data_IF_986887260254
#
_entry.id   IF_986887260254
#
_cell.length_a   1.000
_cell.length_b   1.000
_cell.length_c   1.000
_cell.angle_alpha   90.00
_cell.angle_beta   90.00
_cell.angle_gamma   90.00
#
_symmetry.space_group_name_H-M   'P 1'
#
loop_
_entity.id
_entity.type
_entity.pdbx_description
1 polymer ?
#
# COMPACT_ATOMS: atom_id res chain seq x y z
N UNK A 1 24.92 -29.58 44.36
CA UNK A 1 24.39 -30.41 43.13
C UNK A 1 22.66 -29.40 43.37
N UNK A 2 22.66 -28.13 42.92
CA UNK A 2 21.51 -27.49 43.19
C UNK A 2 21.85 -26.19 41.87
N UNK A 3 20.46 -26.63 41.21
CA UNK A 3 19.87 -25.18 40.66
C UNK A 3 20.18 -24.88 39.09
N UNK A 4 19.79 -25.36 38.17
CA UNK A 4 20.01 -24.81 36.82
C UNK A 4 19.28 -24.92 35.70
N UNK A 5 17.70 -25.23 36.77
CA UNK A 5 16.52 -24.74 36.01
C UNK A 5 15.71 -23.33 36.03
N UNK A 6 16.09 -22.54 36.10
CA UNK A 6 15.01 -21.36 36.28
C UNK A 6 15.36 -20.26 35.89
N UNK A 7 16.98 -20.37 34.47
CA UNK A 7 16.71 -18.97 33.67
C UNK A 7 16.11 -19.49 32.43
N UNK A 8 15.80 -20.61 31.95
CA UNK A 8 14.92 -20.76 30.74
C UNK A 8 13.60 -20.14 31.08
N UNK A 9 12.70 -20.00 31.66
CA UNK A 9 11.41 -19.45 32.05
C UNK A 9 11.63 -17.83 32.26
N UNK A 10 12.81 -17.32 32.91
CA UNK A 10 12.22 -15.99 33.39
C UNK A 10 12.69 -15.24 32.26
N UNK A 11 13.42 -15.56 31.27
CA UNK A 11 13.74 -15.11 29.97
C UNK A 11 12.69 -14.81 28.50
N UNK A 12 12.41 -16.57 28.72
CA UNK A 12 11.11 -16.25 27.67
C UNK A 12 10.03 -15.54 27.83
N UNK A 13 9.87 -15.24 29.27
CA UNK A 13 8.96 -13.49 30.18
C UNK A 13 9.64 -11.98 29.55
N UNK A 14 10.63 -12.24 29.23
CA UNK A 14 10.89 -10.91 29.01
C UNK A 14 10.92 -11.15 27.59
N UNK A 15 11.21 -11.39 26.80
CA UNK A 15 11.11 -11.34 25.16
C UNK A 15 9.55 -11.51 24.44
N UNK A 16 8.56 -12.20 25.33
CA UNK A 16 7.10 -11.68 25.88
C UNK A 16 6.98 -10.81 26.00
N UNK A 17 7.39 -9.99 26.90
CA UNK A 17 7.00 -9.40 27.77
C UNK A 17 7.48 -7.52 26.92
N UNK A 18 8.79 -7.88 26.35
CA UNK A 18 8.84 -6.90 25.04
C UNK A 18 7.57 -6.91 23.98
N UNK A 19 7.57 -7.94 23.52
CA UNK A 19 6.80 -8.04 22.28
C UNK A 19 5.66 -7.25 22.90
N UNK A 20 4.75 -8.04 23.68
CA UNK A 20 3.44 -7.06 24.26
C UNK A 20 3.51 -5.68 24.51
N UNK A 21 5.01 -5.06 25.30
CA UNK A 21 4.96 -3.62 25.19
C UNK A 21 4.79 -2.81 23.50
N UNK A 22 5.54 -3.61 22.61
CA UNK A 22 5.66 -3.27 21.55
C UNK A 22 3.70 -3.17 21.34
N UNK A 23 3.31 -4.29 21.28
CA UNK A 23 2.06 -4.66 20.84
C UNK A 23 0.79 -3.66 21.27
N UNK A 24 1.01 -3.01 22.76
CA UNK A 24 0.44 -2.44 23.56
C UNK A 24 0.96 -0.92 23.45
N UNK A 25 1.43 -0.79 22.62
CA UNK A 25 2.79 0.42 22.19
C UNK A 25 3.00 1.08 23.66
N UNK A 26 3.36 0.82 24.47
CA UNK A 26 3.65 0.63 26.09
C UNK A 26 5.10 1.30 26.29
N UNK A 27 5.62 2.72 25.75
CA UNK A 27 6.90 2.85 25.77
C UNK A 27 7.36 2.71 26.87
N UNK A 28 6.79 2.84 28.28
CA UNK A 28 7.05 2.45 29.64
C UNK A 28 7.52 1.68 29.47
N UNK A 29 6.98 0.53 30.03
CA UNK A 29 7.48 -0.60 29.70
C UNK A 29 8.75 -1.01 28.24
N UNK A 30 8.44 -0.88 27.57
CA UNK A 30 9.14 -1.29 26.56
C UNK A 30 10.33 -0.31 26.92
N UNK A 31 10.69 0.72 26.85
CA UNK A 31 12.31 1.34 27.19
C UNK A 31 13.09 0.75 27.87
N UNK A 32 13.03 0.21 29.01
CA UNK A 32 14.03 -0.51 30.20
C UNK A 32 13.83 -2.22 29.33
N UNK A 33 13.11 -2.58 28.47
CA UNK A 33 13.45 -3.95 28.69
C UNK A 33 13.93 -3.74 27.04
N UNK A 34 13.83 -2.78 26.13
CA UNK A 34 14.72 -2.52 25.23
C UNK A 34 16.22 -2.39 24.75
N UNK A 35 16.35 -1.16 26.32
CA UNK A 35 17.88 -0.84 27.29
C UNK A 35 18.57 -1.92 27.21
N UNK A 36 18.13 -2.93 28.70
CA UNK A 36 18.36 -4.18 28.50
C UNK A 36 18.87 -5.27 27.17
N UNK A 37 18.44 -4.96 26.59
CA UNK A 37 18.69 -6.03 24.69
C UNK A 37 19.36 -5.32 23.93
N UNK A 38 19.76 -3.91 24.47
CA UNK A 38 21.03 -3.03 23.62
C UNK A 38 22.05 -3.61 24.58
N UNK A 39 22.00 -3.62 25.41
CA UNK A 39 23.59 -3.92 26.46
C UNK A 39 23.79 -4.94 26.35
N UNK A 40 22.80 -5.79 25.53
CA UNK A 40 23.66 -7.36 25.77
C UNK A 40 23.15 -7.88 26.71
N UNK A 41 22.68 -7.78 27.84
CA UNK A 41 21.62 -8.42 29.07
C UNK A 41 21.33 -9.30 29.00
N UNK A 42 20.88 -9.64 27.47
CA UNK A 42 19.32 -11.09 27.73
C UNK A 42 20.70 -11.71 27.31
N UNK A 43 20.59 -13.08 28.16
CA UNK A 43 21.78 -14.33 28.45
C UNK A 43 22.09 -15.65 26.96
N UNK A 44 21.21 -14.80 26.18
CA UNK A 44 21.56 -16.12 24.77
C UNK A 44 21.66 -15.73 23.50
N UNK A 45 22.82 -16.33 22.65
CA UNK A 45 23.63 -16.26 21.22
C UNK A 45 22.83 -15.81 19.95
N UNK A 46 21.27 -15.51 20.31
CA UNK A 46 20.49 -14.81 18.83
C UNK A 46 20.53 -13.72 18.60
N UNK A 47 21.99 -12.82 18.89
CA UNK A 47 22.32 -11.53 18.84
C UNK A 47 21.79 -10.90 17.50
N UNK A 48 21.66 -11.27 16.64
CA UNK A 48 21.18 -11.11 14.59
C UNK A 48 20.59 -10.61 14.40
N UNK A 49 19.16 -11.72 15.24
CA UNK A 49 17.55 -11.76 14.76
C UNK A 49 16.98 -10.33 15.67
N UNK A 50 17.23 -10.01 16.60
CA UNK A 50 16.61 -9.66 17.56
C UNK A 50 16.31 -7.82 17.25
N UNK A 51 16.74 -7.15 17.20
CA UNK A 51 16.67 -5.85 16.79
C UNK A 51 15.68 -5.48 15.37
N UNK A 52 16.45 -6.60 14.39
CA UNK A 52 15.30 -6.65 13.43
C UNK A 52 13.85 -7.03 13.16
N UNK A 53 13.32 -7.67 14.48
CA UNK A 53 12.52 -8.40 14.40
C UNK A 53 11.84 -7.18 15.35
N UNK A 54 12.04 -6.89 16.15
CA UNK A 54 11.58 -5.94 16.97
C UNK A 54 11.24 -4.56 16.08
N UNK A 55 11.53 -3.93 15.55
CA UNK A 55 11.54 -3.23 14.06
C UNK A 55 10.26 -3.05 13.17
N UNK A 56 10.22 -4.59 12.89
CA UNK A 56 9.29 -5.42 12.18
C UNK A 56 8.09 -5.61 12.66
N UNK A 57 8.14 -6.05 14.79
CA UNK A 57 6.95 -5.58 15.45
C UNK A 57 6.33 -4.44 15.94
N UNK A 58 7.21 -3.36 15.68
CA UNK A 58 7.24 -1.86 15.97
C UNK A 58 6.20 -1.50 14.52
N UNK A 59 6.75 -1.87 13.49
CA UNK A 59 6.29 -1.68 12.40
C UNK A 59 4.25 -2.45 12.24
N UNK A 60 4.51 -3.79 12.60
CA UNK A 60 3.49 -4.43 12.53
C UNK A 60 2.32 -4.06 13.17
N UNK A 61 2.59 -3.13 14.29
CA UNK A 61 1.86 -3.60 15.45
C UNK A 61 1.53 -1.84 15.38
N UNK A 62 2.20 -1.35 14.75
CA UNK A 62 1.84 0.37 14.57
C UNK A 62 2.33 0.95 16.08
N UNK A 63 3.27 0.54 16.75
CA UNK A 63 3.71 1.29 17.73
C UNK A 63 4.31 2.40 17.73
N UNK A 64 4.09 3.69 17.66
CA UNK A 64 4.39 5.19 17.08
C UNK A 64 5.11 5.19 18.66
N UNK A 65 4.73 5.52 19.77
CA UNK A 65 5.48 5.60 21.09
C UNK A 65 7.08 4.55 21.13
N UNK A 66 6.83 3.64 21.21
CA UNK A 66 7.68 2.70 21.30
C UNK A 66 9.13 2.82 19.63
N UNK A 67 8.43 3.25 18.81
CA UNK A 67 9.17 3.93 17.65
C UNK A 67 9.96 5.03 17.92
N UNK A 68 9.15 6.35 18.40
CA UNK A 68 9.35 7.36 19.10
C UNK A 68 10.68 6.96 20.09
N UNK A 69 10.67 6.50 20.51
CA UNK A 69 11.44 6.01 22.22
C UNK A 69 12.72 5.91 21.44
N UNK A 70 12.89 5.04 20.33
CA UNK A 70 14.31 4.59 19.74
C UNK A 70 14.83 5.35 18.80
N UNK A 71 14.07 6.56 18.37
CA UNK A 71 14.70 7.55 17.43
C UNK A 71 15.02 8.79 18.68
N UNK A 72 14.41 8.72 19.19
CA UNK A 72 14.74 9.68 20.54
C UNK A 72 16.35 9.75 21.62
N UNK A 73 16.31 8.12 21.15
CA UNK A 73 17.37 7.15 21.84
C UNK A 73 17.65 7.56 23.58
N UNK A 74 16.20 7.22 24.00
CA UNK A 74 15.36 6.67 25.10
C UNK A 74 15.83 5.58 25.40
N UNK A 75 16.30 4.29 24.39
CA UNK A 75 16.81 3.29 25.00
C UNK A 75 18.32 2.93 25.18
N UNK A 76 18.85 4.23 25.11
CA UNK A 76 20.53 4.43 25.34
C UNK A 76 21.33 4.12 23.45
N UNK A 77 20.74 3.47 22.53
CA UNK A 77 20.91 3.67 21.75
C UNK A 77 19.65 3.77 20.23
N UNK A 78 20.14 4.78 19.77
CA UNK A 78 19.69 4.88 18.62
C UNK A 78 19.33 4.38 17.08
N UNK A 79 18.53 3.97 16.73
CA UNK A 79 18.80 2.86 15.36
C UNK A 79 18.77 4.07 14.56
N UNK A 80 19.56 3.60 12.74
CA UNK A 80 19.23 4.29 11.60
C UNK A 80 18.24 3.88 10.91
N UNK A 81 17.62 5.09 10.62
CA UNK A 81 16.06 4.54 10.07
C UNK A 81 16.59 4.74 8.25
N UNK A 82 17.38 4.70 8.02
CA UNK A 82 18.13 4.40 6.18
C UNK A 82 19.02 2.92 6.35
N UNK A 83 19.41 2.35 7.77
CA UNK A 83 20.29 1.33 7.45
C UNK A 83 19.08 0.14 7.32
N UNK A 84 19.93 -0.73 6.68
CA UNK A 84 19.00 -2.14 6.11
C UNK A 84 18.95 -3.04 7.66
N UNK A 85 17.69 -3.78 7.54
CA UNK A 85 17.76 -4.52 8.60
C UNK A 85 17.76 -6.30 7.92
N UNK A 86 18.42 -7.65 8.58
CA UNK A 86 18.84 -8.40 7.92
C UNK A 86 17.42 -9.12 7.73
N UNK A 87 16.33 -8.93 8.34
CA UNK A 87 15.44 -9.91 8.56
C UNK A 87 14.37 -9.75 7.21
N UNK A 88 14.57 -8.76 6.38
CA UNK A 88 14.25 -8.59 4.93
C UNK A 88 14.68 -7.75 4.14
N UNK A 89 16.13 -7.41 4.33
CA UNK A 89 16.98 -6.60 3.80
C UNK A 89 15.60 -5.07 3.31
N UNK A 90 15.58 -4.52 4.26
CA UNK A 90 14.41 -3.43 4.32
C UNK A 90 14.61 -2.39 5.47
N UNK A 91 14.38 -1.02 4.97
CA UNK A 91 14.76 -0.01 6.10
C UNK A 91 13.26 0.07 6.69
N UNK A 92 13.35 1.19 8.33
CA UNK A 92 12.32 0.57 9.05
C UNK A 92 10.76 1.25 7.91
N UNK A 93 11.20 2.65 7.04
CA UNK A 93 10.55 3.19 6.20
C UNK A 93 9.60 2.13 5.31
N UNK A 94 10.26 1.28 4.98
CA UNK A 94 9.52 0.23 3.97
C UNK A 94 8.98 -0.48 4.78
N UNK A 95 9.26 -1.29 5.89
CA UNK A 95 8.40 -1.87 6.34
C UNK A 95 7.11 -0.97 7.43
N UNK A 96 7.04 -0.04 7.33
CA UNK A 96 6.05 1.22 7.93
C UNK A 96 5.44 1.34 6.66
N UNK A 97 5.51 1.34 5.76
CA UNK A 97 4.51 1.77 4.40
C UNK A 97 3.28 1.58 4.43
N UNK A 98 2.71 1.26 5.13
CA UNK A 98 1.28 0.49 5.62
C UNK A 98 0.38 1.64 6.37
N UNK A 99 1.12 2.45 7.45
CA UNK A 99 0.80 3.10 8.46
C UNK A 99 1.65 4.72 8.25
N UNK A 100 0.31 5.43 8.35
CA UNK A 100 0.66 6.83 8.20
C UNK A 100 1.20 7.49 9.25
N UNK A 101 0.64 7.09 10.53
CA UNK A 101 1.60 7.59 11.40
C UNK A 101 3.20 7.50 11.84
N UNK A 102 3.24 5.91 11.04
CA UNK A 102 4.86 6.04 11.32
C UNK A 102 5.75 6.62 10.83
N UNK A 103 4.69 6.36 8.76
CA UNK A 103 5.24 6.97 7.90
C UNK A 103 5.98 8.54 8.55
N UNK A 104 4.66 9.40 8.94
CA UNK A 104 5.19 10.14 9.02
C UNK A 104 5.96 10.75 10.17
N UNK A 105 6.15 10.33 11.45
CA UNK A 105 6.88 10.14 12.37
C UNK A 105 8.42 9.72 11.63
N UNK A 106 8.96 8.64 10.68
CA UNK A 106 9.96 8.28 10.16
C UNK A 106 10.04 9.48 9.13
N UNK A 107 9.45 9.78 8.99
CA UNK A 107 9.81 11.19 7.45
C UNK A 107 9.92 12.30 8.90
N UNK A 108 9.69 12.77 9.84
CA UNK A 108 9.84 13.88 10.40
C UNK A 108 11.67 13.61 11.09
N UNK A 109 11.82 12.52 11.21
CA UNK A 109 13.17 11.92 12.07
C UNK A 109 14.35 11.25 10.81
N UNK A 110 14.13 12.38 9.34
CA UNK A 110 14.79 12.11 8.13
C UNK A 110 14.84 10.55 7.60
N UNK A 111 13.51 9.80 7.36
CA UNK A 111 13.66 8.86 6.88
C UNK A 111 14.26 8.89 5.20
N UNK A 112 14.78 8.47 4.76
CA UNK A 112 15.05 8.57 3.00
C UNK A 112 13.95 7.75 2.52
N UNK A 113 13.28 8.16 1.37
CA UNK A 113 12.08 7.92 -0.09
C UNK A 113 12.90 7.27 -0.90
N UNK A 114 14.01 7.65 -1.09
CA UNK A 114 14.66 6.64 -2.66
C UNK A 114 15.39 5.70 -2.18
N UNK A 115 15.30 5.14 -1.26
CA UNK A 115 16.46 3.69 -1.02
C UNK A 115 15.33 2.74 -1.30
N UNK A 116 16.17 2.27 -2.69
CA UNK A 116 15.30 0.67 -2.97
C UNK A 116 15.59 -0.20 -2.15
N UNK A 117 14.60 -1.20 -1.95
CA UNK A 117 14.43 -2.41 -1.13
C UNK A 117 15.50 -3.60 -1.65
N UNK A 118 16.46 -4.47 -0.72
CA UNK A 118 17.01 -5.19 -1.09
C UNK A 118 16.86 -6.52 -1.02
N UNK A 119 15.54 -6.95 -0.74
CA UNK A 119 14.83 -7.99 -0.31
C UNK A 119 15.57 -8.59 -1.61
N UNK A 120 16.06 -10.30 -1.24
CA UNK A 120 16.15 -11.15 -2.26
C UNK A 120 15.64 -12.25 -1.86
N UNK A 121 14.38 -12.86 -0.85
CA UNK A 121 13.71 -13.99 -1.06
C UNK A 121 12.13 -13.88 -1.13
N UNK A 122 11.74 -14.51 -0.75
CA UNK A 122 10.14 -14.20 -1.52
C UNK A 122 9.95 -14.33 -3.37
N UNK A 123 10.74 -15.01 -3.96
CA UNK A 123 10.61 -14.70 -5.23
C UNK A 123 11.16 -12.93 -5.72
N UNK A 124 11.91 -12.54 -4.96
CA UNK A 124 12.31 -11.09 -5.17
C UNK A 124 11.20 -9.95 -5.44
N UNK A 125 9.42 -10.72 -5.61
CA UNK A 125 8.33 -9.97 -5.81
C UNK A 125 8.46 -8.13 -5.11
N UNK A 126 9.26 -7.93 -4.11
CA UNK A 126 9.13 -6.27 -3.54
C UNK A 126 10.62 -5.71 -3.75
N UNK A 127 12.08 -6.67 -4.47
CA UNK A 127 12.91 -6.52 -4.95
C UNK A 127 13.33 -5.16 -5.58
N UNK A 128 14.08 -4.20 -5.23
CA UNK A 128 14.10 -2.69 -5.78
C UNK A 128 13.37 -1.76 -6.24
N UNK A 129 12.35 -1.64 -4.89
CA UNK A 129 10.83 -1.35 -4.90
C UNK A 129 11.42 -0.10 -3.62
N UNK A 130 10.91 1.07 -3.99
CA UNK A 130 11.13 2.23 -2.78
C UNK A 130 9.86 2.46 -1.97
N UNK A 131 10.05 2.75 -0.71
CA UNK A 131 8.38 2.89 0.22
C UNK A 131 7.88 3.17 -0.51
N UNK A 132 7.44 4.46 -1.48
CA UNK A 132 6.38 4.48 -2.33
C UNK A 132 5.78 3.42 -3.06
N UNK A 133 6.61 2.62 -4.33
CA UNK A 133 6.21 1.89 -5.24
C UNK A 133 5.41 0.60 -3.80
N UNK A 134 6.69 0.14 -2.92
CA UNK A 134 6.24 -0.79 -1.92
C UNK A 134 4.92 -0.84 -1.53
N UNK A 135 4.79 0.57 -1.03
CA UNK A 135 2.80 0.57 -0.46
C UNK A 135 2.13 0.35 -1.08
N UNK A 136 2.39 1.02 -2.48
CA UNK A 136 1.05 0.62 -3.73
C UNK A 136 1.08 -0.79 -3.66
N UNK A 137 2.07 -1.69 -4.05
CA UNK A 137 1.93 -3.17 -4.06
C UNK A 137 2.24 -3.83 -2.94
N UNK A 138 2.10 -3.67 -1.55
CA UNK A 138 1.45 -4.36 0.06
C UNK A 138 0.13 -3.87 -0.45
N UNK A 139 -0.54 -2.59 -0.33
CA UNK A 139 -2.21 -2.81 -0.62
C UNK A 139 -2.95 -3.49 -1.13
N UNK A 140 -1.98 -3.63 -2.39
CA UNK A 140 -2.80 -4.88 -3.45
C UNK A 140 -2.79 -6.63 -2.89
N UNK A 141 -2.04 -6.46 -2.47
CA UNK A 141 -1.13 -7.75 -1.76
C UNK A 141 -2.38 -8.11 -0.70
N UNK A 142 -2.90 -7.18 0.14
CA UNK A 142 -4.38 -7.22 1.32
C UNK A 142 -5.20 -8.11 0.59
N UNK A 143 -5.97 -8.89 2.19
CA UNK A 143 -6.33 -10.11 1.66
C UNK A 143 -8.00 -10.10 1.39
N UNK A 144 -8.46 -8.79 0.92
CA UNK A 144 -9.42 -8.24 -0.12
C UNK A 144 -9.63 -8.34 -0.75
N UNK A 145 -8.21 -8.65 -1.70
CA UNK A 145 -8.11 -8.52 -3.26
C UNK A 145 -7.59 -10.20 -3.22
N UNK A 146 -7.56 -10.78 -2.41
CA UNK A 146 -7.08 -12.54 -2.48
C UNK A 146 -7.90 -13.14 -3.58
N UNK A 147 -7.24 -13.74 -4.54
CA UNK A 147 -8.04 -14.92 -5.63
C UNK A 147 -8.99 -13.78 -6.60
N UNK A 148 -8.58 -12.48 -6.38
CA UNK A 148 -9.57 -11.25 -7.42
C UNK A 148 -8.41 -11.26 -8.70
N UNK A 149 -8.90 -10.97 -9.44
CA UNK A 149 -8.45 -11.15 -10.46
C UNK A 149 -8.54 -9.55 -11.27
N UNK A 150 -7.90 -8.44 -12.22
CA UNK A 150 -8.36 -6.88 -12.63
C UNK A 150 -9.42 -6.99 -13.85
N UNK A 151 -9.03 -7.88 -14.43
CA UNK A 151 -9.81 -8.46 -15.42
C UNK A 151 -11.06 -8.79 -15.11
N UNK A 152 -11.53 -8.94 -14.27
CA UNK A 152 -12.84 -9.20 -13.57
C UNK A 152 -14.13 -8.14 -13.06
N UNK A 153 -13.38 -7.63 -12.40
CA UNK A 153 -14.05 -5.96 -12.27
C UNK A 153 -13.64 -4.65 -12.07
N UNK A 154 -12.90 -3.86 -12.49
CA UNK A 154 -12.31 -2.65 -11.49
C UNK A 154 -13.46 -1.94 -10.94
N UNK A 155 -14.56 -2.09 -11.00
CA UNK A 155 -15.33 -1.09 -10.47
C UNK A 155 -15.42 -1.85 -8.89
N UNK A 156 -15.36 -3.08 -8.21
CA UNK A 156 -15.17 -4.06 -7.54
C UNK A 156 -13.84 -3.64 -6.76
N UNK A 157 -12.59 -3.51 -7.45
CA UNK A 157 -11.70 -2.86 -6.88
C UNK A 157 -11.82 -1.35 -6.60
N UNK A 158 -12.36 -0.62 -6.97
CA UNK A 158 -13.09 1.12 -6.69
C UNK A 158 -13.38 0.58 -5.27
N UNK A 159 -14.83 0.10 -5.08
CA UNK A 159 -15.42 -0.20 -4.04
C UNK A 159 -14.93 -1.03 -2.84
N UNK A 160 -13.99 -1.74 -3.10
CA UNK A 160 -12.72 -2.28 -2.14
C UNK A 160 -11.79 -1.64 -1.61
N UNK A 161 -11.23 -0.39 -2.45
CA UNK A 161 -10.52 0.54 -2.27
C UNK A 161 -11.42 1.86 -1.09
N UNK A 162 -13.08 1.80 -1.15
CA UNK A 162 -13.12 2.32 -0.44
C UNK A 162 -13.40 1.78 1.40
N UNK A 163 -13.43 1.17 1.70
CA UNK A 163 -13.68 -0.33 2.64
C UNK A 163 -12.44 0.83 3.97
N UNK A 164 -13.25 1.05 5.07
CA UNK A 164 -12.75 1.53 6.07
C UNK A 164 -11.24 0.93 6.33
N UNK A 165 -11.13 -0.62 6.82
CA UNK A 165 -9.38 -0.57 6.90
C UNK A 165 -8.61 -0.54 5.80
N UNK A 166 -8.74 0.06 4.72
CA UNK A 166 -7.82 0.57 3.80
C UNK A 166 -7.35 1.89 3.84
N UNK A 167 -8.31 2.53 4.56
CA UNK A 167 -7.66 4.01 4.26
C UNK A 167 -6.60 4.69 4.65
N UNK A 168 -6.23 3.85 6.14
CA UNK A 168 -4.99 4.09 6.85
C UNK A 168 -3.93 4.24 5.92
N UNK A 169 -3.71 2.58 5.62
CA UNK A 169 -2.86 2.45 3.51
C UNK A 169 -2.78 3.55 2.79
N UNK A 170 -4.02 3.96 2.85
CA UNK A 170 -3.95 4.69 1.45
C UNK A 170 -3.49 6.24 1.92
N UNK A 171 -3.81 6.74 3.60
CA UNK A 171 -2.81 8.16 3.66
C UNK A 171 -1.72 7.46 4.09
N UNK A 172 -1.20 6.69 4.37
CA UNK A 172 0.74 6.27 4.33
C UNK A 172 0.91 6.63 2.40
N UNK A 173 0.10 6.08 1.60
CA UNK A 173 0.16 5.98 0.01
C UNK A 173 0.49 7.73 -0.33
N UNK A 174 -0.33 8.64 0.45
CA UNK A 174 -0.41 10.43 0.19
C UNK A 174 0.75 10.71 0.51
N UNK A 175 0.73 10.70 2.15
CA UNK A 175 2.11 10.99 2.53
C UNK A 175 3.69 10.63 2.00
N UNK A 176 3.29 9.12 1.50
CA UNK A 176 4.84 8.91 0.96
C UNK A 176 4.76 9.34 -0.73
N UNK A 177 3.89 9.60 -1.02
CA UNK A 177 3.84 10.29 -2.53
C UNK A 177 4.63 11.85 -2.48
N UNK A 178 4.17 12.92 -1.41
CA UNK A 178 4.15 13.84 -1.30
C UNK A 178 5.69 14.00 -0.96
N UNK A 179 6.17 12.98 -0.05
CA UNK A 179 7.72 13.08 0.37
C UNK A 179 8.70 12.44 -0.08
N UNK A 180 8.02 12.17 -1.99
CA UNK A 180 9.15 11.03 -2.29
C UNK A 180 9.69 12.16 -3.69
N UNK A 181 10.38 12.18 -4.09
CA UNK A 181 10.90 13.04 -5.41
C UNK A 181 11.24 12.21 -6.37
N UNK A 182 10.80 12.45 -7.21
CA UNK A 182 10.98 11.89 -8.50
C UNK A 182 9.59 10.99 -8.87
N UNK A 183 8.53 10.85 -8.10
CA UNK A 183 7.40 10.00 -8.01
C UNK A 183 6.58 9.84 -9.32
N UNK A 184 6.69 10.82 -10.23
CA UNK A 184 5.95 10.77 -11.54
C UNK A 184 6.55 9.57 -12.25
N UNK A 185 8.04 9.15 -12.54
CA UNK A 185 9.03 8.33 -13.12
C UNK A 185 8.48 6.74 -12.53
N UNK A 186 8.19 6.67 -11.35
CA UNK A 186 7.25 5.14 -11.24
C UNK A 186 6.10 5.27 -11.96
N UNK A 187 5.62 6.12 -11.56
CA UNK A 187 3.41 6.29 -11.69
C UNK A 187 3.70 6.09 -13.55
N UNK A 188 4.82 6.94 -14.14
CA UNK A 188 4.89 6.67 -15.89
C UNK A 188 5.26 4.82 -16.14
N UNK A 189 6.01 4.31 -15.22
CA UNK A 189 6.11 2.80 -15.48
C UNK A 189 5.24 2.09 -15.20
N UNK A 190 4.19 2.55 -14.49
CA UNK A 190 2.74 1.85 -14.02
C UNK A 190 2.15 1.84 -15.52
N UNK A 191 1.91 2.95 -15.92
CA UNK A 191 1.38 2.93 -17.29
C UNK A 191 2.09 1.73 -18.14
N UNK A 192 3.36 2.28 -18.65
CA UNK A 192 4.35 1.33 -19.63
C UNK A 192 4.20 -0.05 -19.29
N UNK A 193 4.15 -0.42 -17.89
CA UNK A 193 3.27 -1.83 -17.69
C UNK A 193 2.05 -2.37 -17.02
N UNK A 194 1.00 -1.39 -17.97
CA UNK A 194 -0.26 -1.51 -17.47
C UNK A 194 -0.59 -1.94 -16.53
N UNK A 195 0.03 -1.89 -15.24
CA UNK A 195 -0.57 -2.16 -13.82
C UNK A 195 -1.85 -1.55 -13.40
N UNK A 196 -2.86 -1.91 -13.67
CA UNK A 196 -4.20 -1.56 -13.68
C UNK A 196 -4.85 -0.94 -12.22
N UNK A 197 -4.10 -2.07 -11.09
CA UNK A 197 -4.65 -1.97 -9.81
C UNK A 197 -3.96 -0.83 -9.31
N UNK A 198 -2.40 -0.85 -9.52
CA UNK A 198 -1.39 0.17 -9.13
C UNK A 198 -2.42 1.44 -9.27
N UNK A 199 -2.52 1.68 -10.70
CA UNK A 199 -2.91 2.69 -10.80
C UNK A 199 -4.35 3.31 -10.39
N UNK A 200 -5.70 2.04 -9.91
CA UNK A 200 -6.54 2.78 -9.24
C UNK A 200 -6.65 2.83 -7.59
N UNK A 201 -5.52 2.23 -7.43
CA UNK A 201 -4.97 2.72 -5.73
C UNK A 201 -4.58 4.22 -5.94
N UNK A 202 -3.71 4.51 -6.73
CA UNK A 202 -3.30 5.55 -6.94
C UNK A 202 -4.40 7.17 -6.80
N UNK A 203 -5.29 7.06 -8.15
CA UNK A 203 -6.39 7.61 -8.01
C UNK A 203 -6.72 7.62 -6.66
N UNK A 204 -7.17 6.32 -5.81
CA UNK A 204 -8.15 7.14 -4.75
C UNK A 204 -6.78 7.41 -3.76
N UNK A 205 -5.73 7.85 -3.88
CA UNK A 205 -5.02 8.14 -2.97
C UNK A 205 -4.48 9.24 -2.97
N UNK A 206 -4.29 9.84 -4.15
CA UNK A 206 -3.74 11.04 -4.68
C UNK A 206 -4.36 11.92 -5.74
N UNK A 207 -5.90 11.19 -6.11
CA UNK A 207 -6.11 11.78 -7.45
C UNK A 207 -6.09 13.22 -7.85
N UNK A 208 -5.86 14.14 -7.29
CA UNK A 208 -5.79 15.65 -7.18
C UNK A 208 -4.65 15.99 -7.69
N UNK A 209 -3.21 15.62 -7.20
CA UNK A 209 -2.10 15.47 -7.90
C UNK A 209 -1.92 14.77 -9.19
N UNK A 210 -1.76 13.76 -9.35
CA UNK A 210 -1.62 13.23 -10.69
C UNK A 210 -3.19 13.41 -11.57
N UNK A 211 -3.73 14.10 -11.55
CA UNK A 211 -4.43 15.00 -12.67
C UNK A 211 -4.54 15.81 -13.20
N UNK A 212 -3.06 16.62 -12.76
CA UNK A 212 -2.29 17.56 -13.57
C UNK A 212 -1.65 16.91 -15.25
N UNK A 213 -1.97 18.20 -15.58
CA UNK A 213 -1.66 17.87 -17.22
C UNK A 213 -0.73 18.12 -17.43
N UNK A 214 0.12 18.30 -16.56
CA UNK A 214 1.53 18.17 -16.55
C UNK A 214 2.04 17.41 -15.78
N UNK A 215 1.80 16.37 -15.73
CA UNK A 215 2.45 15.41 -14.34
C UNK A 215 3.50 14.33 -15.20
N UNK A 216 3.85 14.34 -16.03
CA UNK A 216 4.91 13.48 -16.90
C UNK A 216 5.82 14.05 -18.00
N UNK A 217 6.25 15.68 -17.13
CA UNK A 217 6.82 16.81 -17.58
C UNK A 217 8.44 15.84 -17.91
N UNK A 218 9.03 15.97 -19.07
CA UNK A 218 10.37 15.80 -19.65
C UNK A 218 10.13 14.13 -19.28
N UNK A 219 9.70 13.17 -19.07
CA UNK A 219 9.18 12.02 -19.03
C UNK A 219 9.03 10.96 -20.01
N UNK A 220 7.94 11.46 -21.24
CA UNK A 220 8.02 11.08 -22.63
C UNK A 220 9.09 11.24 -23.67
N UNK A 221 8.71 9.67 -24.05
CA UNK A 221 10.37 9.40 -25.21
C UNK A 221 9.85 9.43 -26.69
N UNK A 222 8.54 10.22 -26.92
CA UNK A 222 8.22 11.49 -28.18
C UNK A 222 8.64 12.23 -28.45
N UNK A 223 9.20 12.87 -29.35
CA UNK A 223 9.68 13.90 -29.49
C UNK A 223 8.57 15.02 -29.03
N UNK A 224 7.42 15.02 -29.26
CA UNK A 224 6.56 15.82 -28.23
C UNK A 224 7.68 15.98 -26.73
N UNK A 225 8.24 17.30 -26.62
CA UNK A 225 8.64 17.97 -25.84
C UNK A 225 7.70 18.40 -24.96
N UNK A 226 6.61 18.24 -24.82
CA UNK A 226 5.46 18.58 -23.89
C UNK A 226 4.95 18.18 -22.66
N UNK A 227 4.54 18.32 -21.72
CA UNK A 227 4.25 17.91 -20.33
C UNK A 227 2.83 17.30 -20.78
N UNK A 228 3.32 15.95 -20.56
CA UNK A 228 1.99 15.02 -20.58
C UNK A 228 0.89 15.18 -19.20
N UNK A 229 -0.37 15.00 -19.41
CA UNK A 229 -0.87 14.24 -18.57
C UNK A 229 -1.20 13.10 -18.39
N UNK A 230 -2.09 11.97 -17.50
CA UNK A 230 -1.47 10.86 -16.99
C UNK A 230 -2.82 9.76 -18.28
N UNK A 231 -3.74 10.87 -18.80
CA UNK A 231 -4.80 10.23 -19.71
C UNK A 231 -3.91 10.41 -21.00
N UNK A 232 -3.12 11.44 -21.38
CA UNK A 232 -2.14 11.07 -22.53
C UNK A 232 -0.95 10.56 -22.58
N UNK A 233 -0.45 9.49 -21.47
CA UNK A 233 0.08 8.84 -21.31
C UNK A 233 -0.22 7.66 -21.86
N UNK A 234 -1.72 6.95 -20.99
CA UNK A 234 -2.28 5.83 -21.51
C UNK A 234 -2.79 5.44 -23.10
N UNK A 235 -3.35 6.66 -23.44
CA UNK A 235 -3.75 7.19 -24.71
C UNK A 235 -2.24 6.44 -25.91
N UNK A 236 -1.18 7.30 -25.59
CA UNK A 236 0.25 7.34 -26.46
C UNK A 236 0.63 5.96 -26.09
N UNK A 237 0.33 5.23 -24.86
CA UNK A 237 0.89 3.65 -25.07
C UNK A 237 -0.32 2.73 -25.88
N UNK A 238 -1.63 3.18 -26.29
CA UNK A 238 -1.99 2.08 -26.85
C UNK A 238 -1.87 2.45 -28.20
N UNK A 239 -1.46 3.98 -28.44
CA UNK A 239 -1.12 4.45 -29.94
C UNK A 239 0.18 3.45 -30.22
N UNK A 240 1.13 3.50 -29.16
CA UNK A 240 2.23 2.97 -29.95
C UNK A 240 2.32 1.20 -29.98
N UNK A 241 1.43 0.62 -29.17
CA UNK A 241 0.85 -0.93 -29.55
C UNK A 241 1.08 -1.38 -30.81
N UNK A 242 -0.51 -0.55 -30.86
CA UNK A 242 -1.27 -0.48 -32.47
C UNK A 242 -0.40 -0.48 -33.33
N UNK A 243 0.58 0.78 -33.11
CA UNK A 243 1.33 0.92 -34.59
C UNK A 243 2.91 -0.03 -34.76
N UNK A 244 3.15 -0.82 -33.61
CA UNK A 244 4.00 -2.52 -33.00
C UNK A 244 3.20 -3.05 -34.22
N UNK A 245 2.34 -3.76 -33.92
CA UNK A 245 1.31 -4.47 -34.37
C UNK A 245 1.09 -4.51 -36.08
N UNK A 246 0.93 -3.23 -36.56
CA UNK A 246 0.40 -2.94 -37.82
C UNK A 246 2.30 -2.68 -38.65
N UNK A 247 3.30 -2.59 -38.06
CA UNK A 247 4.49 -3.37 -38.67
C UNK A 247 4.91 -4.43 -38.04
N UNK A 248 4.14 -5.47 -37.81
CA UNK A 248 5.37 -6.37 -37.40
C UNK A 248 4.26 -7.97 -37.34
N UNK A 249 4.64 -8.95 -38.22
CA UNK A 249 3.93 -10.25 -37.78
C UNK A 249 3.20 -10.27 -36.83
N UNK A 250 1.66 -10.93 -36.36
CA UNK A 250 0.83 -10.62 -35.33
C UNK A 250 1.78 -11.57 -34.20
N UNK A 251 2.28 -10.53 -33.15
CA UNK A 251 2.58 -11.42 -31.80
C UNK A 251 1.16 -11.24 -30.66
N UNK A 252 0.32 -12.31 -31.41
CA UNK A 252 -1.17 -12.43 -31.19
C UNK A 252 -1.19 -11.84 -29.51
N UNK A 253 -0.91 -12.05 -28.78
CA UNK A 253 -1.26 -13.07 -27.26
C UNK A 253 -0.74 -11.72 -26.36
N UNK A 254 -0.26 -11.35 -26.22
CA UNK A 254 0.36 -10.20 -24.73
C UNK A 254 0.45 -8.59 -25.54
N UNK A 255 0.00 -8.42 -26.50
CA UNK A 255 -0.54 -7.33 -26.79
C UNK A 255 -2.08 -7.02 -26.77
N UNK A 256 -2.49 -7.56 -26.83
CA UNK A 256 -3.80 -7.88 -27.09
C UNK A 256 -4.60 -7.44 -25.57
N UNK A 257 -4.23 -8.66 -24.61
CA UNK A 257 -4.05 -8.10 -23.29
C UNK A 257 -4.03 -6.82 -22.83
N UNK A 258 -2.70 -6.42 -23.01
CA UNK A 258 -2.19 -5.07 -22.78
C UNK A 258 -2.78 -4.24 -23.18
N UNK A 259 -3.81 -4.18 -24.05
CA UNK A 259 -4.34 -3.38 -24.96
C UNK A 259 -5.73 -3.25 -23.73
N UNK A 260 -6.01 -4.00 -24.11
CA UNK A 260 -7.33 -4.37 -23.10
C UNK A 260 -6.89 -3.49 -21.80
N UNK A 261 -6.12 -4.05 -20.57
CA UNK A 261 -5.59 -3.77 -19.57
C UNK A 261 -5.48 -1.89 -19.42
N UNK A 262 -4.99 -1.56 -20.92
CA UNK A 262 -4.92 -0.04 -20.92
C UNK A 262 -6.24 0.92 -21.52
N UNK A 263 -6.92 0.39 -22.13
CA UNK A 263 -8.67 0.49 -22.13
C UNK A 263 -9.46 0.66 -21.18
N UNK A 264 -9.20 -0.36 -20.24
CA UNK A 264 -9.64 0.07 -18.57
C UNK A 264 -9.23 0.47 -18.03
N UNK A 265 -7.84 1.06 -17.88
CA UNK A 265 -7.38 1.88 -17.37
C UNK A 265 -8.05 3.45 -17.94
N UNK A 266 -8.38 3.68 -18.92
CA UNK A 266 -9.04 4.59 -19.70
C UNK A 266 -10.39 4.75 -18.90
N UNK A 267 -10.96 3.67 -19.11
CA UNK A 267 -12.25 3.70 -18.20
C UNK A 267 -12.02 4.21 -16.59
N UNK A 268 -11.20 3.79 -16.50
CA UNK A 268 -11.06 3.89 -14.66
C UNK A 268 -10.92 5.64 -14.58
N UNK A 269 -10.48 6.04 -15.15
CA UNK A 269 -10.01 7.59 -15.37
C UNK A 269 -11.42 8.08 -15.91
N UNK A 270 -12.34 7.63 -16.16
CA UNK A 270 -13.50 8.16 -17.23
C UNK A 270 -14.70 8.11 -15.62
N UNK A 271 -14.49 7.21 -15.03
CA UNK A 271 -14.99 6.77 -13.20
C UNK A 271 -14.66 7.69 -12.77
N UNK A 272 -13.36 8.17 -12.63
CA UNK A 272 -13.17 9.04 -11.80
C UNK A 272 -13.28 10.62 -12.04
N UNK A 273 -13.45 10.94 -13.02
CA UNK A 273 -13.69 12.42 -13.51
C UNK A 273 -14.95 12.93 -13.50
N UNK A 274 -16.02 11.59 -13.39
CA UNK A 274 -17.56 11.76 -13.13
C UNK A 274 -18.14 11.31 -11.82
N UNK A 275 -16.98 10.73 -10.86
CA UNK A 275 -17.54 10.18 -9.51
C UNK A 275 -16.99 10.19 -8.27
N UNK A 276 -15.44 10.55 -8.82
CA UNK A 276 -13.96 10.91 -8.13
C UNK A 276 -14.51 11.43 -6.77
N UNK A 277 -14.86 12.88 -6.93
CA UNK A 277 -15.64 13.76 -6.01
C UNK A 277 -16.17 13.46 -4.86
N UNK A 278 -17.65 12.71 -5.33
CA UNK A 278 -18.17 12.61 -4.60
C UNK A 278 -18.02 10.69 -3.98
N UNK A 279 -17.44 9.77 -4.40
CA UNK A 279 -16.31 8.87 -3.97
C UNK A 279 -15.46 9.19 -2.60
N UNK A 280 -14.62 10.22 -3.03
CA UNK A 280 -13.83 10.58 -1.91
C UNK A 280 -14.74 11.99 -1.01
N UNK A 281 -15.45 12.39 -0.72
CA UNK A 281 -16.57 13.06 -0.05
C UNK A 281 -17.59 12.48 0.42
N UNK A 282 -17.62 11.12 0.24
CA UNK A 282 -18.46 9.91 0.97
C UNK A 282 -17.27 9.60 2.12
N UNK A 283 -15.73 9.08 1.57
CA UNK A 283 -14.86 8.39 2.58
C UNK A 283 -14.66 9.52 3.53
N UNK A 284 -14.38 10.52 3.31
CA UNK A 284 -13.88 11.66 4.28
C UNK A 284 -15.76 11.51 5.09
N UNK A 285 -16.39 11.69 4.95
CA UNK A 285 -17.62 11.99 6.08
C UNK A 285 -17.35 10.47 6.71
N UNK A 286 -17.29 9.29 6.37
CA UNK A 286 -17.65 8.00 6.95
C UNK A 286 -16.06 8.35 7.72
N UNK A 287 -15.23 9.42 7.92
CA UNK A 287 -13.80 9.26 9.06
C UNK A 287 -14.63 10.17 10.49
N UNK A 288 -15.26 11.17 9.74
CA UNK A 288 -15.49 12.32 11.18
C UNK A 288 -16.49 11.74 12.10
N UNK A 289 -17.52 10.86 11.50
CA UNK A 289 -18.53 10.39 12.57
C UNK A 289 -17.77 8.97 13.29
N UNK A 290 -17.87 9.35 14.87
CA UNK A 290 -16.82 8.78 15.57
C UNK A 290 -18.17 7.73 16.49
N UNK A 291 -19.28 7.66 16.00
CA UNK A 291 -20.95 6.87 16.75
C UNK A 291 -20.89 5.92 16.43
N UNK A 292 -20.62 5.80 14.90
CA UNK A 292 -21.36 3.98 14.06
C UNK A 292 -20.03 3.90 13.23
N UNK A 293 -19.27 3.02 13.29
CA UNK A 293 -18.05 2.24 12.38
C UNK A 293 -19.34 2.13 11.53
N UNK A 294 -18.92 2.25 10.20
CA UNK A 294 -19.49 2.54 8.64
C UNK A 294 -19.39 0.84 8.39
N UNK A 295 -19.89 0.28 8.14
CA UNK A 295 -19.32 -1.58 7.38
C UNK A 295 -19.24 -1.30 5.86
N UNK A 296 -18.08 -2.53 5.66
CA UNK A 296 -17.96 -2.82 4.26
C UNK A 296 -19.25 -2.69 3.14
N UNK A 297 -20.38 -3.15 3.70
CA UNK A 297 -21.74 -3.38 2.86
C UNK A 297 -22.23 -2.25 2.84
N UNK A 298 -22.34 -0.90 3.78
CA UNK A 298 -22.85 0.39 3.13
C UNK A 298 -22.05 1.10 2.48
N UNK A 299 -20.49 1.09 2.65
CA UNK A 299 -19.84 1.51 1.88
C UNK A 299 -19.82 0.86 0.11
N UNK A 300 -20.11 -0.29 0.29
CA UNK A 300 -20.38 -1.23 -1.50
C UNK A 300 -21.80 -0.80 -1.76
N UNK A 301 -23.34 -0.61 -0.95
CA UNK A 301 -24.18 -0.06 -1.54
C UNK A 301 -23.97 1.34 -1.86
N UNK A 302 -23.57 2.45 -1.13
CA UNK A 302 -22.96 3.83 -1.71
C UNK A 302 -22.21 3.97 -2.60
N UNK A 303 -21.73 3.05 -2.76
CA UNK A 303 -20.01 3.76 -4.01
C UNK A 303 -20.98 3.27 -5.81
N UNK A 304 -21.02 1.57 -4.95
CA UNK A 304 -22.31 1.08 -5.45
C UNK A 304 -22.82 1.86 -6.55
N UNK A 305 -24.14 2.62 -5.89
CA UNK A 305 -25.26 3.49 -5.95
C UNK A 305 -24.71 4.67 -6.38
N UNK A 306 -23.33 5.45 -6.39
CA UNK A 306 -22.87 6.43 -6.90
C UNK A 306 -22.65 6.19 -8.78
N UNK A 307 -21.87 5.10 -8.98
CA UNK A 307 -21.23 4.20 -9.91
C UNK A 307 -22.48 4.23 -10.91
N UNK A 308 -23.61 3.38 -10.22
CA UNK A 308 -25.12 3.33 -11.28
C UNK A 308 -25.39 4.20 -11.93
N UNK A 309 -25.60 5.91 -10.56
CA UNK A 309 -25.85 7.29 -10.83
C UNK A 309 -25.97 7.58 -12.14
N UNK A 310 -24.13 7.38 -12.31
CA UNK A 310 -23.11 7.91 -13.20
C UNK A 310 -23.42 7.45 -14.80
N UNK A 311 -24.45 5.88 -14.77
CA UNK A 311 -24.66 5.00 -16.09
C UNK A 311 -23.22 4.12 -16.18
N UNK A 312 -22.61 3.69 -14.97
CA UNK A 312 -21.67 2.90 -15.03
C UNK A 312 -22.35 2.01 -14.50
N UNK A 313 -22.81 0.90 -14.93
CA UNK A 313 -23.97 0.01 -14.85
C UNK A 313 -22.90 -1.16 -14.29
N UNK A 314 -23.06 -2.03 -13.47
CA UNK A 314 -22.61 -3.44 -13.11
C UNK A 314 -22.62 -4.75 -14.04
N UNK A 315 -23.69 -4.61 -14.55
CA UNK A 315 -24.33 -5.78 -15.41
C UNK A 315 -23.42 -6.94 -16.44
N UNK A 316 -22.03 -6.07 -16.98
CA UNK A 316 -21.35 -7.08 -17.25
C UNK A 316 -20.15 -7.91 -16.78
N UNK A 317 -19.89 -8.61 -15.45
CA UNK A 317 -18.94 -9.47 -15.27
C UNK A 317 -19.92 -10.20 -14.41
N UNK A 318 -19.89 -11.73 -14.59
CA UNK A 318 -20.26 -13.16 -13.34
C UNK A 318 -19.11 -13.11 -12.52
N UNK A 319 -19.35 -12.68 -11.61
CA UNK A 319 -17.87 -12.77 -10.62
C UNK A 319 -18.10 -14.42 -10.22
N UNK A 320 -17.83 -15.32 -11.10
CA UNK A 320 -17.81 -16.27 -11.17
C UNK A 320 -17.14 -17.44 -10.17
N UNK A 321 -15.93 -16.94 -9.48
CA UNK A 321 -15.13 -17.65 -8.24
C UNK A 321 -15.20 -16.67 -7.40
N UNK A 322 -15.48 -15.29 -6.60
CA UNK A 322 -15.43 -14.84 -5.60
C UNK A 322 -16.89 -15.48 -4.70
N UNK A 323 -16.48 -16.50 -4.13
CA UNK A 323 -17.85 -17.01 -3.65
C UNK A 323 -17.89 -15.73 -2.12
N UNK A 324 -16.80 -15.48 -1.67
CA UNK A 324 -17.27 -14.06 -0.94
C UNK A 324 -18.09 -12.80 -0.87
N UNK A 325 -18.13 -12.42 -2.60
CA UNK A 325 -18.45 -11.22 -2.92
C UNK A 325 -20.19 -11.50 -3.71
N UNK A 326 -20.23 -13.02 -3.81
CA UNK A 326 -21.88 -13.04 -3.75
C UNK A 326 -22.16 -13.65 -2.87
N UNK A 327 -22.30 -13.82 -1.90
CA UNK A 327 -22.86 -13.25 -0.68
C UNK A 327 -23.00 -12.41 0.04
N UNK A 328 -22.18 -11.08 -0.34
CA UNK A 328 -22.69 -9.88 0.10
C UNK A 328 -23.21 -8.74 -0.32
N UNK A 329 -22.83 -9.34 -2.26
CA UNK A 329 -23.34 -7.98 -2.84
C UNK A 329 -24.97 -8.18 -3.01
N UNK A 330 -25.37 -9.69 -3.36
CA UNK A 330 -26.47 -10.46 -3.11
C UNK A 330 -27.78 -10.17 -2.26
N UNK A 331 -27.16 -9.83 -1.01
CA UNK A 331 -28.25 -9.18 -0.18
C UNK A 331 -28.14 -8.32 -0.09
N UNK A 332 -27.28 -7.13 -0.19
CA UNK A 332 -27.46 -5.59 -0.49
C UNK A 332 -28.31 -5.19 -1.60
N UNK A 333 -27.97 -6.09 -2.92
CA UNK A 333 -28.73 -5.32 -4.25
C UNK A 333 -30.42 -5.88 -3.58
N UNK A 334 -30.79 -7.02 -3.01
CA UNK A 334 -32.20 -7.27 -3.38
C UNK A 334 -32.89 -6.53 -2.08
N UNK A 335 -32.46 -5.89 -1.17
CA UNK A 335 -33.05 -5.97 -0.26
C UNK A 335 -33.42 -3.79 -0.87
N UNK A 336 -32.63 -3.48 -1.89
CA UNK A 336 -33.26 -2.06 -2.08
C UNK A 336 -33.92 -2.09 -3.26
N UNK A 337 -34.15 -3.23 -4.09
CA UNK A 337 -35.29 -3.27 -5.45
C UNK A 337 -36.70 -3.41 -4.72
#
# INVERSE_FOLDING_TARGET
>A
MTTEYDSDSEQYDAEESLEEAIKSDNRDEFVPLMTMQFRGEFTYPHRIHTVAMFVRQICLYEAVNCAAAVLEGETEKQLDLNAFYPYKDMTMLHEACHSPELVELFLCYGARTDIKSKVTESNGIYGGMIPFTLSVRMLWDHFWFTGWYPEQSIFTTIIVLCFPCLRSHLEAIRLLYRSTKEVEKEIYRFVKEAKLVDMAILLMAVREEIASPTLFQGLCDSDLRGNISLRQSVLLEIASIRNLEARSSPSVGSNEHKLVTLNTMLLLLDVFEKVGDEIESYCLQCQETDDEKVTNAQVAAKVGCLLNKAGLTYEDFPIKDVTRFQSFLFHVIYFLS
#
